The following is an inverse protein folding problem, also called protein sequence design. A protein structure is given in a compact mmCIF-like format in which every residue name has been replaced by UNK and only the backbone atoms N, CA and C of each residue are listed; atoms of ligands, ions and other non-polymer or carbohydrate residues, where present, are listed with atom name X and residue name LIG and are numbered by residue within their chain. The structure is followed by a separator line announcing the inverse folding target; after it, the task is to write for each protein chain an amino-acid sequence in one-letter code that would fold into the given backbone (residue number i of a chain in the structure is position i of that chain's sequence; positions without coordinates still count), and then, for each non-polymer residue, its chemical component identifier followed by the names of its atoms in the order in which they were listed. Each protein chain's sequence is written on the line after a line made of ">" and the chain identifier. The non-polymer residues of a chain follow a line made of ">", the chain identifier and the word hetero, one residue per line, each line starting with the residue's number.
data_IF_177763198521
#
_entry.id   IF_177763198521
#
_cell.length_a   1.000
_cell.length_b   1.000
_cell.length_c   1.000
_cell.angle_alpha   90.00
_cell.angle_beta   90.00
_cell.angle_gamma   90.00
#
_symmetry.space_group_name_H-M   'P 1'
#
loop_
_entity.id
_entity.type
_entity.pdbx_description
1 polymer ?
#
# COMPACT_ATOMS: atom_id res chain seq x y z
N UNK A 1 15.07 -7.30 -0.61
CA UNK A 1 13.99 -5.44 -0.27
C UNK A 1 13.00 -5.66 -0.83
N UNK A 2 11.75 -4.49 -0.36
CA UNK A 2 10.86 -4.87 -0.95
C UNK A 2 11.11 -4.00 -2.04
N UNK A 3 9.52 -4.06 -2.81
CA UNK A 3 9.51 -3.02 -3.93
C UNK A 3 7.82 -2.78 -3.85
N UNK A 4 7.44 -1.70 -4.29
CA UNK A 4 6.26 -1.41 -3.91
C UNK A 4 5.86 -1.92 -5.59
N UNK A 5 5.08 -2.61 -6.19
CA UNK A 5 4.51 -3.05 -7.59
C UNK A 5 3.12 -2.40 -7.29
N UNK A 6 2.54 -2.75 -8.92
CA UNK A 6 1.23 -1.95 -9.46
C UNK A 6 0.74 -0.75 -8.85
N UNK A 7 0.89 -0.19 -9.67
CA UNK A 7 0.72 1.93 -9.92
C UNK A 7 -0.77 2.09 -10.34
N UNK A 8 -1.89 1.49 -10.84
CA UNK A 8 -2.63 1.25 -11.36
C UNK A 8 -3.73 2.03 -10.83
N UNK A 9 -3.69 2.18 -9.40
CA UNK A 9 -4.37 2.95 -8.83
C UNK A 9 -3.53 4.31 -8.63
N UNK A 10 -2.54 5.09 -9.25
CA UNK A 10 -2.26 6.49 -8.41
C UNK A 10 -2.56 7.46 -9.13
N UNK A 11 -2.76 8.17 -8.73
CA UNK A 11 -3.27 9.32 -8.42
C UNK A 11 -2.48 10.73 -8.67
N UNK A 12 -1.92 11.71 -10.13
CA UNK A 12 -1.51 12.07 -9.76
C UNK A 12 -2.79 13.68 -10.10
N UNK A 13 -2.47 14.25 -9.10
CA UNK A 13 -3.76 15.73 -8.49
C UNK A 13 -3.30 16.55 -9.16
N UNK A 14 -4.19 17.35 -9.64
CA UNK A 14 -3.10 18.75 -10.24
C UNK A 14 -3.56 19.46 -8.43
N UNK A 15 -4.74 19.57 -8.12
CA UNK A 15 -4.59 20.40 -6.48
C UNK A 15 -4.31 19.62 -5.41
N UNK A 16 -3.59 18.50 -5.56
CA UNK A 16 -3.19 17.43 -4.27
C UNK A 16 -4.29 16.56 -3.89
N UNK A 17 -5.44 16.84 -4.53
CA UNK A 17 -6.97 16.08 -4.16
C UNK A 17 -7.89 15.65 -5.00
N UNK A 18 -8.42 14.58 -4.51
CA UNK A 18 -9.15 13.84 -5.73
C UNK A 18 -10.32 13.32 -4.39
N UNK A 19 -11.24 12.49 -5.42
CA UNK A 19 -12.86 11.96 -4.55
C UNK A 19 -13.21 10.94 -4.88
N UNK A 20 -12.15 9.76 -6.11
CA UNK A 20 -12.27 9.17 -6.78
C UNK A 20 -12.33 7.31 -5.32
N UNK A 21 -13.55 6.65 -5.37
CA UNK A 21 -13.83 5.40 -4.64
C UNK A 21 -13.16 4.27 -5.47
N UNK A 22 -11.81 4.21 -4.84
CA UNK A 22 -11.11 2.87 -5.07
C UNK A 22 -10.18 2.06 -4.38
N UNK A 23 -10.05 0.63 -4.20
CA UNK A 23 -8.86 -0.37 -3.64
C UNK A 23 -9.68 -1.27 -2.92
N UNK A 24 -8.75 -1.65 -2.03
CA UNK A 24 -9.27 -2.96 -0.86
C UNK A 24 -10.24 -2.34 0.12
N UNK A 25 -11.19 -2.76 0.44
CA UNK A 25 -12.04 -2.08 1.29
C UNK A 25 -11.26 -1.77 2.64
N UNK A 26 -10.46 -3.09 3.18
CA UNK A 26 -10.16 -2.84 4.78
C UNK A 26 -8.63 -1.71 4.95
N UNK A 27 -8.02 -1.47 3.50
CA UNK A 27 -7.38 -0.52 3.70
C UNK A 27 -7.68 0.70 3.02
N UNK A 28 -8.80 1.27 2.80
CA UNK A 28 -9.21 2.03 2.21
C UNK A 28 -9.43 3.48 3.76
N UNK A 29 -9.01 4.60 3.53
CA UNK A 29 -9.14 5.46 4.26
C UNK A 29 -10.87 5.76 4.85
N UNK A 30 -11.49 6.02 6.00
CA UNK A 30 -12.40 6.75 6.48
C UNK A 30 -13.05 7.69 5.55
N UNK A 31 -12.46 8.78 5.00
CA UNK A 31 -12.89 9.79 4.11
C UNK A 31 -12.96 9.22 2.98
N UNK A 32 -12.61 8.20 2.56
CA UNK A 32 -12.76 8.03 0.67
C UNK A 32 -13.83 7.18 0.79
N UNK A 33 -14.14 6.06 1.89
CA UNK A 33 -15.45 5.58 2.29
C UNK A 33 -16.54 6.30 2.01
N UNK A 34 -16.02 7.99 2.79
CA UNK A 34 -17.75 8.76 2.37
C UNK A 34 -17.78 9.51 1.31
N UNK A 35 -16.63 9.12 0.58
CA UNK A 35 -17.06 9.93 -0.56
C UNK A 35 -16.46 11.33 -0.94
N UNK A 36 -15.79 11.36 0.44
CA UNK A 36 -15.30 13.10 0.51
C UNK A 36 -13.72 13.61 -0.09
N UNK A 37 -13.29 14.63 -0.64
CA UNK A 37 -12.21 14.68 -0.65
C UNK A 37 -11.10 14.40 -0.07
N UNK A 38 -9.94 14.01 -0.60
CA UNK A 38 -8.86 13.50 0.22
C UNK A 38 -7.49 13.78 -0.66
N UNK A 39 -6.50 14.17 0.20
CA UNK A 39 -5.36 14.03 -0.29
C UNK A 39 -3.96 12.60 0.15
N UNK A 40 -2.86 12.88 0.13
CA UNK A 40 -2.11 11.90 0.37
C UNK A 40 -2.13 11.72 1.92
N UNK A 41 -2.85 11.96 2.87
CA UNK A 41 -2.87 11.53 4.28
C UNK A 41 -3.66 9.84 4.47
N UNK A 42 -4.21 9.27 3.03
CA UNK A 42 -4.60 8.24 3.17
C UNK A 42 -4.37 7.45 2.97
N UNK A 43 -2.84 7.58 1.73
CA UNK A 43 -1.62 6.79 2.25
C UNK A 43 -1.16 6.43 3.90
N UNK A 44 -1.27 7.25 4.43
CA UNK A 44 -0.94 6.95 6.22
C UNK A 44 -1.48 6.13 6.53
N UNK A 45 -2.80 6.31 6.47
CA UNK A 45 -3.98 5.53 6.64
C UNK A 45 -4.00 3.83 6.53
N UNK A 46 -3.55 3.75 5.23
CA UNK A 46 -3.10 2.59 4.51
C UNK A 46 -1.81 1.98 4.97
N UNK A 47 -0.75 2.51 5.05
CA UNK A 47 0.52 2.38 6.07
C UNK A 47 0.18 1.81 7.43
N UNK A 48 -0.76 2.65 7.85
CA UNK A 48 -1.38 2.13 9.77
C UNK A 48 -2.00 0.89 9.23
N UNK A 49 -2.59 0.31 8.60
CA UNK A 49 -3.80 -1.04 8.07
C UNK A 49 -2.65 -1.70 8.08
N UNK A 50 -1.29 -1.56 6.99
CA UNK A 50 -0.49 -2.79 6.82
C UNK A 50 0.62 -3.27 7.75
N UNK A 51 0.97 -2.07 8.65
CA UNK A 51 1.78 -2.09 9.83
C UNK A 51 0.75 -3.14 11.34
N UNK A 52 -0.78 -2.29 11.47
CA UNK A 52 -1.36 -3.53 12.09
C UNK A 52 -1.25 -5.18 11.86
N UNK A 53 -1.83 -4.91 10.27
CA UNK A 53 -1.86 -6.31 9.71
C UNK A 53 -0.49 -7.56 9.94
N UNK A 54 1.01 -6.67 9.46
CA UNK A 54 1.91 -7.24 9.78
C UNK A 54 2.17 -8.02 11.02
N UNK A 55 1.90 -7.17 12.08
CA UNK A 55 2.04 -7.05 13.39
C UNK A 55 1.00 -8.42 14.07
N UNK A 56 0.05 -8.65 13.56
CA UNK A 56 -1.31 -9.42 13.79
C UNK A 56 -1.93 -10.41 13.09
N UNK A 57 -1.30 -10.39 11.98
CA UNK A 57 -1.64 -11.48 10.73
C UNK A 57 -3.01 -11.23 10.22
N UNK A 58 -3.72 -9.98 10.60
CA UNK A 58 -4.60 -9.42 9.99
C UNK A 58 -5.24 -8.32 9.92
N UNK A 59 -6.16 -7.27 9.07
CA UNK A 59 -6.36 -5.93 9.30
C UNK A 59 -6.96 -5.88 10.33
N UNK A 60 -7.26 -4.85 11.05
CA UNK A 60 -8.05 -4.47 12.22
C UNK A 60 -9.72 -4.43 12.19
N UNK A 61 -10.17 -4.17 10.99
CA UNK A 61 -11.41 -3.99 10.48
C UNK A 61 -11.91 -5.35 9.24
N UNK A 62 -11.35 -6.38 9.79
CA UNK A 62 -12.20 -7.68 8.47
C UNK A 62 -13.66 -8.21 9.13
N UNK A 63 -13.91 -8.72 7.87
CA UNK A 63 -15.31 -8.84 8.36
C UNK A 63 -15.60 -9.30 6.88
N UNK A 64 -16.33 -10.54 6.82
CA UNK A 64 -17.14 -11.94 5.73
C UNK A 64 -17.67 -10.65 4.85
N UNK A 65 -18.76 -9.95 5.61
CA UNK A 65 -19.83 -8.55 5.29
C UNK A 65 -18.67 -7.07 4.56
N UNK A 66 -18.77 -6.68 3.51
CA UNK A 66 -17.96 -5.77 2.93
C UNK A 66 -18.94 -4.32 3.66
N UNK A 67 -19.98 -4.46 3.99
CA UNK A 67 -20.73 -3.37 4.39
C UNK A 67 -20.21 -3.31 6.18
N UNK A 68 -20.32 -4.37 6.70
CA UNK A 68 -19.88 -4.35 8.14
C UNK A 68 -18.34 -3.90 7.98
N UNK A 69 -17.56 -4.32 7.28
CA UNK A 69 -16.06 -3.77 7.59
C UNK A 69 -16.11 -1.89 7.30
N UNK A 70 -17.07 -1.70 6.39
CA UNK A 70 -16.52 -0.17 5.97
C UNK A 70 -17.36 0.45 7.39
N UNK A 71 -18.63 -0.23 7.99
CA UNK A 71 -19.19 0.08 8.86
C UNK A 71 -18.46 0.23 10.66
N UNK A 72 -17.44 -0.53 10.64
CA UNK A 72 -16.07 -0.61 11.32
C UNK A 72 -15.19 0.25 11.07
N UNK A 73 -14.67 0.51 9.96
CA UNK A 73 -13.72 1.17 10.01
C UNK A 73 -14.15 2.88 10.37
N UNK A 74 -15.57 2.81 10.10
CA UNK A 74 -15.84 4.33 9.99
C UNK A 74 -16.29 4.48 11.78
N UNK A 75 -16.64 3.65 12.25
CA UNK A 75 -17.36 3.76 13.80
C UNK A 75 -16.65 2.96 14.85
N UNK A 76 -15.77 2.41 14.46
CA UNK A 76 -14.96 1.33 15.50
C UNK A 76 -13.82 1.98 16.43
N UNK A 77 -13.59 1.68 17.28
CA UNK A 77 -11.85 2.07 17.89
C UNK A 77 -11.27 0.88 17.56
N UNK A 78 -10.02 0.67 17.19
CA UNK A 78 -9.27 -0.34 16.83
C UNK A 78 -8.48 -1.23 17.78
N UNK A 79 -8.73 -2.35 17.53
CA UNK A 79 -8.04 -3.12 18.87
C UNK A 79 -6.92 -3.31 18.88
N UNK A 80 -6.21 -3.40 20.16
CA UNK A 80 -4.93 -3.14 20.38
C UNK A 80 -4.60 -4.37 21.60
N UNK A 81 -4.04 -5.10 20.79
CA UNK A 81 -3.90 -6.92 21.69
C UNK A 81 -2.92 -6.28 22.71
N UNK A 82 -2.92 -7.14 24.14
CA UNK A 82 -1.86 -6.65 24.66
C UNK A 82 -0.49 -7.26 24.11
N UNK A 83 -0.12 -7.94 23.24
CA UNK A 83 1.34 -8.15 22.81
C UNK A 83 1.88 -7.42 22.16
N UNK A 84 1.58 -6.59 21.82
CA UNK A 84 1.73 -5.40 20.94
C UNK A 84 2.33 -4.19 21.34
N UNK A 85 3.65 -3.87 21.43
CA UNK A 85 4.65 -2.78 22.32
C UNK A 85 3.92 -2.02 22.12
N UNK A 86 4.29 -1.15 23.67
CA UNK A 86 4.00 0.22 23.98
C UNK A 86 4.13 1.36 22.13
N UNK A 87 5.58 1.35 21.24
CA UNK A 87 5.58 2.32 20.30
C UNK A 87 4.79 1.78 19.16
N UNK A 88 4.31 0.55 18.64
CA UNK A 88 3.60 -0.31 18.01
C UNK A 88 2.29 0.64 18.29
N UNK A 89 1.56 0.23 19.75
CA UNK A 89 0.37 0.85 20.11
C UNK A 89 0.51 2.24 19.38
N UNK A 90 1.54 3.17 19.73
CA UNK A 90 1.71 4.18 19.77
C UNK A 90 1.68 4.66 17.76
N UNK A 91 2.48 4.01 17.24
CA UNK A 91 2.44 4.78 15.76
C UNK A 91 0.70 4.03 15.32
N UNK A 92 0.36 3.11 15.69
CA UNK A 92 -0.77 2.76 14.89
C UNK A 92 -2.66 3.54 15.49
N UNK A 93 -1.90 4.19 17.12
CA UNK A 93 -3.16 5.29 17.30
C UNK A 93 -2.74 6.22 16.63
N UNK A 94 -1.88 7.12 16.03
CA UNK A 94 -1.60 8.09 15.41
C UNK A 94 -1.83 8.22 13.90
N UNK A 95 -1.64 6.65 13.34
CA UNK A 95 -1.85 6.59 12.00
C UNK A 95 -3.46 6.30 11.59
N UNK A 96 -3.82 5.43 12.53
CA UNK A 96 -5.34 5.18 12.05
C UNK A 96 -5.76 6.22 13.06
N UNK A 97 -5.92 7.59 12.68
CA UNK A 97 -6.99 8.32 13.11
C UNK A 97 -7.61 8.32 12.52
N UNK A 98 -9.13 8.52 12.34
CA UNK A 98 -9.97 9.02 11.50
C UNK A 98 -10.19 10.46 10.50
N UNK A 99 -9.78 11.52 11.38
CA UNK A 99 -9.69 12.71 11.21
C UNK A 99 -8.50 12.79 10.29
N UNK A 100 -8.46 12.86 8.93
CA UNK A 100 -7.10 13.06 8.59
C UNK A 100 -6.09 14.09 8.98
N UNK A 101 -6.68 15.42 9.48
CA UNK A 101 -5.90 16.76 9.75
C UNK A 101 -4.82 16.36 11.11
N UNK A 102 -5.56 15.35 11.84
CA UNK A 102 -5.02 14.96 12.78
C UNK A 102 -3.98 13.73 13.20
N UNK A 103 -4.07 12.40 11.72
CA UNK A 103 -3.51 11.61 11.60
C UNK A 103 -2.06 12.09 11.45
N UNK A 104 -0.99 11.31 11.94
CA UNK A 104 0.62 11.54 11.97
C UNK A 104 0.99 11.10 10.20
N UNK A 105 1.71 12.31 9.67
CA UNK A 105 2.25 12.72 8.33
C UNK A 105 1.00 13.24 7.44
N UNK A 106 0.13 13.83 8.36
CA UNK A 106 -0.70 15.02 8.10
C UNK A 106 0.11 16.41 7.79
N UNK A 107 0.02 17.44 7.14
CA UNK A 107 0.68 18.89 7.23
C UNK A 107 0.92 19.35 8.89
N UNK A 108 1.91 20.36 9.16
CA UNK A 108 3.18 20.46 7.57
C UNK A 108 4.37 19.43 7.81
N UNK A 109 4.27 18.23 8.65
CA UNK A 109 5.57 17.65 8.76
C UNK A 109 5.76 16.39 8.04
N UNK A 110 4.71 16.10 7.69
CA UNK A 110 4.29 14.77 5.95
C UNK A 110 5.22 14.11 6.87
N UNK A 111 5.72 13.17 5.81
CA UNK A 111 6.47 11.49 6.20
C UNK A 111 7.58 11.40 7.20
N UNK A 112 8.06 12.61 7.38
CA UNK A 112 9.24 13.14 8.52
C UNK A 112 8.93 12.85 9.76
N UNK A 113 7.52 13.07 10.11
CA UNK A 113 7.20 13.15 11.55
C UNK A 113 6.96 11.28 11.57
N UNK A 114 6.80 10.71 10.59
CA UNK A 114 6.36 9.24 10.55
C UNK A 114 7.84 8.48 11.05
N UNK A 115 8.73 8.75 10.02
CA UNK A 115 10.31 8.66 9.91
C UNK A 115 11.11 8.49 10.99
N UNK A 116 11.06 9.71 11.93
CA UNK A 116 11.07 10.06 13.38
C UNK A 116 10.22 9.28 14.73
N UNK A 117 9.28 8.55 14.22
CA UNK A 117 8.41 7.78 15.09
C UNK A 117 9.29 6.91 16.03
N UNK A 118 9.37 6.45 17.17
CA UNK A 118 9.97 5.31 18.53
C UNK A 118 9.98 4.18 17.82
N UNK A 119 8.89 3.89 17.03
CA UNK A 119 8.55 2.44 16.36
C UNK A 119 9.87 2.64 15.33
N UNK A 120 10.39 3.17 14.12
CA UNK A 120 11.24 3.33 13.63
C UNK A 120 12.89 3.76 14.01
N UNK A 121 12.95 3.36 15.40
CA UNK A 121 13.93 4.52 15.99
C UNK A 121 15.81 3.63 15.60
N UNK A 122 15.18 2.35 15.26
CA UNK A 122 16.55 1.26 14.82
C UNK A 122 16.63 1.13 13.74
N UNK A 123 16.08 2.12 12.46
CA UNK A 123 16.40 2.42 10.98
C UNK A 123 17.11 3.66 11.19
N UNK A 124 17.81 3.38 10.45
CA UNK A 124 19.03 3.81 9.72
C UNK A 124 18.05 4.34 8.23
N UNK A 125 17.66 5.36 7.89
CA UNK A 125 16.86 5.74 6.89
C UNK A 125 18.23 6.10 5.71
N UNK A 126 19.05 6.33 5.66
CA UNK A 126 20.09 6.78 4.71
C UNK A 126 20.76 5.59 4.63
N UNK A 127 20.90 4.59 5.10
CA UNK A 127 21.63 2.98 5.08
C UNK A 127 20.55 2.30 4.13
N UNK A 128 19.11 2.57 4.74
CA UNK A 128 18.29 1.87 4.11
C UNK A 128 17.85 2.43 2.59
N UNK A 129 17.87 3.69 2.51
CA UNK A 129 17.58 4.25 1.21
C UNK A 129 19.06 3.43 -0.29
N UNK A 130 19.95 3.53 0.17
CA UNK A 130 20.86 3.30 -0.45
C UNK A 130 21.03 1.70 -0.35
N UNK A 131 19.94 0.75 -0.06
CA UNK A 131 20.33 -0.53 0.27
C UNK A 131 21.43 -1.11 1.33
N UNK A 132 22.08 -1.03 2.17
CA UNK A 132 23.12 -1.13 2.84
C UNK A 132 22.78 -2.17 4.28
N UNK A 133 21.13 -2.17 5.05
CA UNK A 133 20.71 -2.35 5.41
C UNK A 133 20.49 -4.22 4.71
N UNK A 134 21.23 -5.67 5.55
CA UNK A 134 20.39 -6.62 5.22
C UNK A 134 19.35 -6.71 5.93
N UNK A 135 18.01 -7.91 4.66
CA UNK A 135 16.67 -7.64 5.05
C UNK A 135 16.36 -8.55 6.49
N UNK A 136 15.41 -9.02 6.98
CA UNK A 136 15.36 -9.68 7.91
C UNK A 136 15.05 -11.09 7.74
N UNK A 137 14.48 -11.02 5.96
CA UNK A 137 13.92 -12.51 5.60
C UNK A 137 14.71 -11.92 3.76
N UNK A 138 15.18 -13.04 3.68
CA UNK A 138 15.89 -13.49 2.58
C UNK A 138 15.18 -14.45 1.74
N UNK A 139 14.72 -14.22 0.43
CA UNK A 139 13.70 -15.43 0.11
C UNK A 139 15.08 -16.42 -0.94
N UNK A 140 14.19 -17.62 -0.55
CA UNK A 140 15.42 -18.65 -1.03
C UNK A 140 14.97 -18.36 -2.81
N UNK A 141 15.93 -18.43 -3.56
CA UNK A 141 15.81 -18.52 -5.03
C UNK A 141 16.94 -19.32 -5.49
N UNK A 142 16.70 -20.50 -5.84
CA UNK A 142 17.10 -21.63 -6.35
C UNK A 142 17.55 -21.29 -8.30
N UNK A 143 16.51 -20.98 -8.61
CA UNK A 143 16.31 -21.17 -9.81
C UNK A 143 15.13 -19.53 -10.50
N UNK A 144 15.41 -18.49 -10.84
CA UNK A 144 14.70 -17.22 -10.78
C UNK A 144 14.00 -17.64 -11.96
N UNK A 145 14.20 -18.26 -12.97
CA UNK A 145 12.96 -18.55 -13.90
C UNK A 145 12.03 -19.68 -13.99
N UNK A 146 12.30 -20.87 -12.53
CA UNK A 146 10.86 -21.21 -11.64
C UNK A 146 10.05 -21.01 -11.08
N UNK A 147 10.18 -19.57 -10.73
CA UNK A 147 9.01 -18.76 -9.85
C UNK A 147 8.94 -19.39 -8.91
N UNK A 148 9.31 -20.10 -8.06
CA UNK A 148 9.67 -21.05 -6.66
C UNK A 148 8.81 -20.12 -5.69
N UNK A 149 8.67 -18.75 -5.35
CA UNK A 149 8.23 -18.49 -4.52
C UNK A 149 6.87 -17.80 -4.95
N UNK A 150 6.14 -18.64 -6.27
CA UNK A 150 4.71 -18.29 -6.46
C UNK A 150 3.84 -19.39 -6.37
N UNK A 151 2.48 -18.92 -6.30
CA UNK A 151 1.38 -20.20 -6.30
C UNK A 151 1.10 -20.71 -7.10
N UNK A 152 1.58 -22.33 -7.49
CA UNK A 152 1.32 -23.13 -8.20
C UNK A 152 0.05 -23.39 -9.10
N UNK A 153 -0.75 -22.47 -9.03
CA UNK A 153 -2.15 -22.05 -9.97
C UNK A 153 -1.51 -21.41 -10.67
N UNK A 154 -0.78 -21.12 -10.75
CA UNK A 154 -0.10 -19.92 -11.70
C UNK A 154 0.90 -20.17 -12.31
N UNK A 155 2.01 -20.94 -11.91
CA UNK A 155 2.88 -21.37 -12.36
C UNK A 155 2.95 -22.37 -13.39
N UNK A 156 1.89 -23.23 -13.08
CA UNK A 156 1.40 -24.69 -13.91
C UNK A 156 0.32 -23.93 -14.85
N UNK A 157 0.06 -22.47 -15.54
CA UNK A 157 -1.01 -22.35 -16.60
C UNK A 157 -0.37 -22.32 -17.76
N UNK A 158 -1.00 -22.72 -18.49
CA UNK A 158 -0.37 -22.93 -19.96
C UNK A 158 -0.64 -21.59 -20.51
N UNK A 159 0.75 -21.11 -20.97
CA UNK A 159 0.86 -19.68 -21.78
C UNK A 159 0.27 -20.00 -22.90
N UNK A 160 -0.87 -19.37 -23.28
CA UNK A 160 -2.12 -19.34 -24.19
C UNK A 160 -1.76 -18.19 -24.66
N UNK A 161 -1.54 -17.69 -25.98
CA UNK A 161 -1.11 -16.69 -26.68
C UNK A 161 -2.85 -15.77 -26.23
N UNK A 162 -2.79 -14.13 -26.26
CA UNK A 162 -3.63 -13.51 -26.14
C UNK A 162 -4.61 -13.22 -27.57
N UNK A 163 -5.77 -13.64 -27.84
CA UNK A 163 -6.25 -13.88 -28.79
C UNK A 163 -6.12 -12.36 -30.04
N UNK A 164 -6.30 -12.23 -31.04
CA UNK A 164 -5.83 -11.27 -31.95
C UNK A 164 -7.69 -10.94 -32.78
N UNK A 165 -7.91 -9.70 -31.08
CA UNK A 165 -8.82 -9.08 -31.40
C UNK A 165 -8.66 -7.60 -32.17
N UNK A 166 -8.16 -7.60 -33.18
CA UNK A 166 -7.30 -6.12 -33.85
C UNK A 166 -9.14 -5.09 -33.80
N UNK A 167 -9.40 -4.44 -32.85
CA UNK A 167 -10.08 -3.43 -32.99
C UNK A 167 -9.10 -2.15 -33.62
N UNK A 168 -9.45 -2.16 -34.65
CA UNK A 168 -8.45 -0.62 -35.47
C UNK A 168 -9.28 0.05 -34.82
N UNK A 169 -10.18 0.63 -33.92
CA UNK A 169 -10.83 1.64 -33.58
C UNK A 169 -10.00 2.57 -32.28
N UNK A 170 -9.51 1.99 -31.49
CA UNK A 170 -9.23 1.46 -30.16
C UNK A 170 -7.63 2.43 -30.23
N UNK A 171 -6.77 1.98 -31.25
CA UNK A 171 -5.68 2.90 -31.07
C UNK A 171 -5.53 3.57 -31.05
N UNK A 172 -6.67 4.72 -31.15
CA UNK A 172 -6.03 6.25 -30.46
C UNK A 172 -6.01 6.09 -29.29
N UNK A 173 -6.95 5.56 -28.19
CA UNK A 173 -6.75 5.87 -26.61
C UNK A 173 -5.31 5.34 -26.39
N UNK A 174 -4.34 4.60 -27.28
CA UNK A 174 -3.12 4.60 -27.05
C UNK A 174 -1.86 5.07 -27.13
N UNK A 175 -2.47 6.30 -27.98
CA UNK A 175 -1.17 7.29 -27.74
C UNK A 175 -0.37 7.65 -26.88
N UNK A 176 0.76 7.51 -27.36
CA UNK A 176 2.12 7.78 -26.06
C UNK A 176 2.03 6.99 -25.08
N UNK A 177 1.34 5.56 -25.50
CA UNK A 177 1.67 4.59 -24.43
C UNK A 177 3.24 3.96 -24.17
N UNK A 178 3.81 3.83 -25.49
CA UNK A 178 5.02 3.35 -25.50
C UNK A 178 6.22 4.62 -25.34
N UNK A 179 6.89 3.67 -24.08
CA UNK A 179 8.40 4.39 -23.37
C UNK A 179 9.24 3.72 -23.39
N UNK A 180 10.43 3.74 -23.23
CA UNK A 180 11.90 3.37 -23.27
C UNK A 180 12.72 4.13 -22.12
N UNK A 181 12.82 3.18 -20.99
CA UNK A 181 14.20 3.90 -19.97
C UNK A 181 15.24 3.97 -20.73
N UNK A 182 15.83 4.86 -20.92
CA UNK A 182 17.06 5.62 -21.25
C UNK A 182 18.56 5.23 -20.30
N UNK A 183 18.15 4.36 -19.12
CA UNK A 183 18.88 4.26 -17.80
C UNK A 183 19.27 2.93 -18.09
N UNK A 184 18.13 2.18 -19.05
CA UNK A 184 18.80 0.73 -19.44
C UNK A 184 19.50 0.42 -20.24
N UNK A 185 20.59 -0.41 -20.08
CA UNK A 185 21.70 -0.37 -21.09
C UNK A 185 20.84 -1.93 -21.97
N UNK A 186 20.72 -1.50 -23.14
CA UNK A 186 20.23 -2.61 -24.65
C UNK A 186 21.08 -3.78 -24.03
#
# INVERSE_FOLDING_TARGET
>A
HIVLTDFGLSKVAVDGKTNTICGTAEYMAPEILKGLEYDITVDWWSLGILIYDMLTGSPPFSSSNRKKTMDAILTKKIPMPYYLTQDAKDILSKLLRKNPNARLGAKPKKADAIRKHRFFRTIDWIALENRQLDPPIVPIVTEPEKAENFDPVFTAEALVGSPENHDVQANSHFLNFSYVDASIPL
#
